data_IF_715478458892
#
_entry.id   IF_715478458892
#
_cell.length_a   1.000
_cell.length_b   1.000
_cell.length_c   1.000
_cell.angle_alpha   90.00
_cell.angle_beta   90.00
_cell.angle_gamma   90.00
#
_symmetry.space_group_name_H-M   'P 1'
#
loop_
_entity.id
_entity.type
_entity.pdbx_description
1 polymer ?
#
# COMPACT_ATOMS: atom_id res chain seq x y z
N UNK A 1 -22.44 -26.46 0.73
CA UNK A 1 -23.58 -25.86 1.05
C UNK A 1 -22.67 -24.28 1.35
N UNK A 2 -22.72 -23.76 0.16
CA UNK A 2 -22.12 -22.47 0.20
C UNK A 2 -23.46 -21.37 0.58
N UNK A 3 -23.91 -21.10 1.82
CA UNK A 3 -24.41 -20.18 2.31
C UNK A 3 -23.68 -18.55 2.29
N UNK A 4 -24.33 -17.50 0.81
CA UNK A 4 -24.11 -16.82 0.79
C UNK A 4 -23.52 -15.63 1.94
N UNK A 5 -22.49 -15.47 1.67
CA UNK A 5 -21.46 -14.48 2.91
C UNK A 5 -22.38 -13.48 2.90
N UNK A 6 -22.86 -13.35 4.09
CA UNK A 6 -23.80 -12.14 4.46
C UNK A 6 -23.36 -11.18 5.55
N UNK A 7 -23.78 -9.84 5.51
CA UNK A 7 -23.42 -8.74 6.63
C UNK A 7 -23.35 -9.25 7.82
N UNK A 8 -24.18 -10.08 8.26
CA UNK A 8 -24.10 -10.61 9.78
C UNK A 8 -22.56 -11.74 10.06
N UNK A 9 -23.01 -12.55 9.18
CA UNK A 9 -21.67 -13.18 9.16
C UNK A 9 -19.99 -12.77 8.77
N UNK A 10 -20.33 -11.18 8.40
CA UNK A 10 -18.78 -10.53 7.67
C UNK A 10 -18.81 -10.05 9.51
N UNK A 11 -19.63 -9.61 10.15
CA UNK A 11 -19.52 -9.35 11.81
C UNK A 11 -18.69 -9.73 12.19
N UNK A 12 -18.66 -11.00 12.55
CA UNK A 12 -17.54 -11.74 13.10
C UNK A 12 -15.94 -11.27 13.09
N UNK A 13 -15.89 -11.11 11.75
CA UNK A 13 -14.14 -10.99 11.82
C UNK A 13 -13.82 -9.99 11.60
N UNK A 14 -14.75 -9.00 12.71
CA UNK A 14 -14.63 -7.44 12.97
C UNK A 14 -14.57 -7.38 14.41
N UNK A 15 -15.91 -7.74 14.87
CA UNK A 15 -16.20 -7.46 15.83
C UNK A 15 -15.23 -7.18 17.27
N UNK A 16 -14.24 -7.55 17.40
CA UNK A 16 -12.95 -7.04 18.13
C UNK A 16 -12.17 -5.74 17.94
N UNK A 17 -12.74 -5.46 16.70
CA UNK A 17 -12.32 -4.13 16.22
C UNK A 17 -13.09 -2.88 15.93
N UNK A 18 -14.13 -3.06 15.71
CA UNK A 18 -15.55 -2.63 15.13
C UNK A 18 -16.68 -3.17 16.39
N UNK A 19 -17.21 -1.92 17.54
CA UNK A 19 -18.19 -2.59 18.09
C UNK A 19 -19.58 -2.36 17.39
N UNK A 20 -20.31 -3.56 17.66
CA UNK A 20 -21.58 -3.89 16.85
C UNK A 20 -22.33 -2.47 16.46
N UNK A 21 -22.61 -1.71 17.23
CA UNK A 21 -23.41 -0.41 17.06
C UNK A 21 -22.78 0.08 15.75
N UNK A 22 -21.91 0.29 16.22
CA UNK A 22 -20.45 0.85 14.66
C UNK A 22 -20.93 -0.30 13.60
N UNK A 23 -20.45 -1.39 13.06
CA UNK A 23 -21.11 -1.96 12.63
C UNK A 23 -22.45 -2.18 11.46
N UNK A 24 -23.39 -2.08 12.63
CA UNK A 24 -25.02 -1.87 12.16
C UNK A 24 -25.43 -0.54 10.96
N UNK A 25 -23.99 0.74 11.26
CA UNK A 25 -24.32 1.68 10.42
C UNK A 25 -23.86 1.37 8.86
N UNK A 26 -23.07 -0.06 8.63
CA UNK A 26 -22.36 -0.63 7.59
C UNK A 26 -23.12 -1.57 6.89
N UNK A 27 -24.30 -2.50 7.21
CA UNK A 27 -24.51 -3.77 7.07
C UNK A 27 -25.62 -3.46 5.80
N UNK A 28 -26.34 -1.95 5.28
CA UNK A 28 -26.90 -1.74 4.29
C UNK A 28 -25.81 -1.64 3.12
N UNK A 29 -24.73 -1.08 3.20
CA UNK A 29 -24.00 -1.09 2.00
C UNK A 29 -22.70 -2.48 1.81
N UNK A 30 -22.17 -2.99 2.98
CA UNK A 30 -22.05 -4.35 2.73
C UNK A 30 -23.05 -5.35 2.14
N UNK A 31 -23.94 -5.26 2.20
CA UNK A 31 -25.16 -6.18 1.51
C UNK A 31 -24.57 -5.83 0.43
N UNK A 32 -25.25 -4.82 0.12
CA UNK A 32 -25.10 -3.69 -1.39
C UNK A 32 -24.12 -4.46 -2.09
N UNK A 33 -23.17 -4.15 -1.63
CA UNK A 33 -21.38 -4.32 -2.01
C UNK A 33 -21.72 -6.07 -2.58
N UNK A 34 -21.74 -7.25 -1.57
CA UNK A 34 -21.79 -8.45 -1.62
C UNK A 34 -22.37 -8.58 -3.18
N UNK A 35 -23.70 -7.97 -3.21
CA UNK A 35 -24.76 -8.50 -4.13
C UNK A 35 -24.48 -7.95 -5.62
N UNK A 36 -23.75 -6.72 -5.48
CA UNK A 36 -22.94 -6.06 -7.14
C UNK A 36 -21.66 -6.71 -7.38
N UNK A 37 -20.99 -6.95 -6.13
CA UNK A 37 -19.80 -7.96 -6.77
C UNK A 37 -20.11 -9.24 -7.88
N UNK A 38 -21.41 -9.83 -7.14
CA UNK A 38 -21.82 -11.11 -8.27
C UNK A 38 -22.19 -10.54 -9.22
N UNK A 39 -23.08 -9.67 -9.37
CA UNK A 39 -23.95 -8.90 -10.79
C UNK A 39 -23.07 -8.81 -11.80
N UNK A 40 -21.61 -8.19 -11.16
CA UNK A 40 -21.30 -7.38 -12.15
C UNK A 40 -19.24 -8.52 -12.45
N UNK A 41 -19.32 -9.72 -11.81
CA UNK A 41 -18.23 -10.54 -11.84
C UNK A 41 -17.41 -9.31 -11.53
N UNK A 42 -17.38 -9.25 -10.02
CA UNK A 42 -16.42 -7.88 -9.83
C UNK A 42 -15.72 -8.18 -8.29
N UNK A 43 -14.43 -8.19 -8.50
CA UNK A 43 -13.25 -7.84 -7.21
C UNK A 43 -13.22 -6.79 -6.80
N UNK A 44 -13.18 -6.81 -5.28
CA UNK A 44 -12.81 -5.63 -4.12
C UNK A 44 -10.61 -5.68 -4.13
N UNK A 45 -9.95 -5.15 -4.48
CA UNK A 45 -8.45 -5.46 -4.04
C UNK A 45 -8.45 -4.15 -3.00
N UNK A 46 -8.12 -4.85 -1.77
CA UNK A 46 -8.04 -3.33 -0.73
C UNK A 46 -6.30 -3.46 0.06
N UNK A 47 -6.15 -2.00 -0.24
CA UNK A 47 -4.69 -2.28 0.77
C UNK A 47 -4.69 -2.54 2.20
N UNK A 48 -3.73 -2.30 3.07
CA UNK A 48 -3.44 -2.77 4.27
C UNK A 48 -3.83 -1.69 5.07
N UNK A 49 -3.82 -0.56 4.64
CA UNK A 49 -4.52 0.72 5.29
C UNK A 49 -5.91 1.37 5.17
N UNK A 50 -6.73 0.22 4.14
CA UNK A 50 -7.77 0.68 4.76
C UNK A 50 -8.40 -0.06 5.82
N UNK A 51 -9.82 0.72 6.31
CA UNK A 51 -10.73 0.02 7.31
C UNK A 51 -11.14 -1.11 7.81
N UNK A 52 -11.04 -1.65 9.03
CA UNK A 52 -11.31 -3.18 9.15
C UNK A 52 -12.53 -3.77 8.46
N UNK A 53 -13.93 -2.97 8.60
CA UNK A 53 -15.28 -2.99 7.57
C UNK A 53 -15.04 -2.98 5.88
N UNK A 54 -13.85 -2.70 5.07
CA UNK A 54 -13.19 -2.29 3.82
C UNK A 54 -12.48 -3.98 3.68
N UNK A 55 -11.30 -3.78 4.81
CA UNK A 55 -10.62 -5.16 4.67
C UNK A 55 -10.53 -6.52 4.89
N UNK A 56 -11.62 -6.70 6.26
CA UNK A 56 -12.35 -7.94 6.40
C UNK A 56 -13.41 -8.40 6.08
N UNK A 57 -14.31 -7.10 5.52
CA UNK A 57 -15.52 -7.35 4.95
C UNK A 57 -15.90 -7.89 3.68
N UNK A 58 -15.51 -6.63 2.84
CA UNK A 58 -16.08 -6.39 2.04
C UNK A 58 -14.64 -7.09 0.39
N UNK A 59 -13.76 -6.52 1.05
CA UNK A 59 -12.78 -7.33 0.07
C UNK A 59 -12.14 -8.59 -0.26
N UNK A 60 -12.00 -8.81 -1.71
CA UNK A 60 -11.35 -10.66 -2.12
C UNK A 60 -10.34 -10.88 -2.06
N UNK A 61 -9.03 -9.38 -2.42
CA UNK A 61 -7.76 -9.70 -1.96
C UNK A 61 -7.35 -8.83 -1.19
N UNK A 62 -6.43 -8.64 0.01
CA UNK A 62 -6.31 -7.77 0.67
C UNK A 62 -4.16 -7.52 0.57
N UNK A 63 -3.32 -6.79 0.59
CA UNK A 63 -1.70 -6.76 0.88
C UNK A 63 -1.90 -5.69 0.70
N UNK A 64 -0.31 -5.28 0.80
CA UNK A 64 0.84 -4.24 0.25
C UNK A 64 0.61 -4.27 -1.27
N UNK A 65 1.14 -3.16 -1.71
CA UNK A 65 1.30 -2.92 -3.10
C UNK A 65 1.85 -3.92 -3.84
N UNK A 66 3.24 -5.05 -3.71
CA UNK A 66 3.42 -5.78 -4.36
C UNK A 66 2.63 -7.08 -4.20
N UNK A 67 1.56 -7.26 -3.17
CA UNK A 67 0.70 -8.54 -3.32
C UNK A 67 -0.32 -8.46 -3.70
N UNK A 68 -0.60 -7.08 -3.92
CA UNK A 68 -1.99 -6.32 -4.23
C UNK A 68 -1.93 -6.94 -6.71
N UNK A 69 -0.42 -5.68 -6.69
CA UNK A 69 -0.12 -6.08 -8.06
C UNK A 69 0.20 -7.53 -8.36
N UNK A 70 0.83 -8.34 -7.69
CA UNK A 70 1.08 -9.89 -8.03
C UNK A 70 -0.70 -10.47 -8.86
N UNK A 71 -1.37 -10.32 -7.45
CA UNK A 71 -2.53 -11.05 -7.00
C UNK A 71 -3.38 -10.74 -8.47
N UNK A 72 -3.61 -9.15 -8.49
CA UNK A 72 -3.98 -8.70 -9.66
C UNK A 72 -4.43 -9.29 -10.82
N UNK A 73 -3.14 -9.86 -11.39
CA UNK A 73 -3.01 -10.62 -12.97
C UNK A 73 -3.58 -11.83 -12.54
N UNK A 74 -3.98 -12.41 -11.36
CA UNK A 74 -4.15 -14.11 -11.36
C UNK A 74 -6.11 -13.78 -11.35
N UNK A 75 -6.36 -12.58 -11.17
CA UNK A 75 -7.95 -12.30 -11.23
C UNK A 75 -8.72 -12.67 -12.41
N UNK A 76 -9.84 -13.78 -12.52
CA UNK A 76 -11.01 -13.61 -13.57
C UNK A 76 -12.10 -12.99 -14.02
N UNK A 77 -12.02 -11.70 -12.79
CA UNK A 77 -13.48 -11.02 -12.29
C UNK A 77 -12.88 -10.40 -14.07
N UNK A 78 -14.28 -9.95 -14.39
CA UNK A 78 -14.05 -8.60 -15.41
C UNK A 78 -14.28 -6.82 -14.71
N UNK A 79 -14.30 -7.05 -13.81
CA UNK A 79 -14.50 -5.40 -12.68
C UNK A 79 -13.39 -5.68 -11.55
N UNK A 80 -12.38 -5.16 -11.66
CA UNK A 80 -11.48 -4.75 -10.13
C UNK A 80 -11.89 -3.61 -9.47
N UNK A 81 -12.40 -3.22 -8.14
CA UNK A 81 -12.66 -2.19 -7.58
C UNK A 81 -11.05 -2.04 -6.88
N UNK A 82 -9.84 -0.80 -6.63
CA UNK A 82 -9.24 -0.64 -6.05
C UNK A 82 -9.73 -0.10 -4.80
N UNK A 83 -9.92 -0.24 -3.85
CA UNK A 83 -9.63 0.00 -2.60
C UNK A 83 -8.44 0.42 -1.69
N UNK A 84 -7.98 1.59 -2.79
CA UNK A 84 -6.44 2.42 -2.27
C UNK A 84 -6.65 3.42 -3.04
N UNK A 85 -5.50 4.54 -3.09
CA UNK A 85 -5.28 5.49 -4.07
C UNK A 85 -4.58 5.17 -5.74
N UNK A 86 -5.23 5.87 -6.38
CA UNK A 86 -4.99 6.31 -7.86
C UNK A 86 -3.76 5.39 -8.82
N UNK A 87 -2.68 5.94 -8.00
CA UNK A 87 -1.30 5.07 -8.75
C UNK A 87 -1.36 3.41 -8.56
N UNK A 88 -1.92 2.98 -7.59
CA UNK A 88 -2.55 1.84 -7.09
C UNK A 88 -3.40 1.23 -8.37
N UNK A 89 -4.44 1.99 -8.51
CA UNK A 89 -5.23 1.78 -9.64
C UNK A 89 -5.06 1.87 -10.95
N UNK A 90 -3.76 2.58 -11.52
CA UNK A 90 -3.23 2.91 -12.67
C UNK A 90 -2.40 1.17 -12.57
N UNK A 91 -1.50 1.10 -11.84
CA UNK A 91 -0.82 -0.03 -11.88
C UNK A 91 -1.62 -1.45 -12.29
N UNK A 92 -2.86 -1.51 -11.58
CA UNK A 92 -3.51 -2.36 -11.66
C UNK A 92 -4.08 -2.29 -12.94
N UNK A 93 -4.66 -1.12 -13.63
CA UNK A 93 -4.83 -1.14 -15.02
C UNK A 93 -3.91 -1.35 -16.05
N UNK A 94 -2.73 -0.71 -16.10
CA UNK A 94 -1.52 -1.20 -16.43
C UNK A 94 -1.50 -2.65 -16.78
N UNK A 95 -1.60 -3.72 -15.39
CA UNK A 95 -1.79 -5.20 -15.55
C UNK A 95 -2.95 -6.17 -16.15
N UNK A 96 -4.03 -5.55 -16.12
CA UNK A 96 -4.73 -5.36 -16.47
C UNK A 96 -5.70 -4.69 -17.85
N UNK A 97 -5.11 -4.83 -18.73
CA UNK A 97 -5.42 -3.48 -19.91
C UNK A 97 -6.87 -3.57 -19.90
N UNK A 98 -7.52 -5.37 -20.20
CA UNK A 98 -9.16 -5.04 -21.23
C UNK A 98 -10.13 -5.46 -19.52
N UNK A 99 -9.59 -5.51 -18.98
CA UNK A 99 -10.18 -5.39 -17.44
C UNK A 99 -10.86 -3.83 -17.16
N UNK A 100 -11.79 -3.79 -16.85
CA UNK A 100 -12.19 -2.67 -16.25
C UNK A 100 -12.11 -2.63 -14.52
N UNK A 101 -10.73 -1.00 -14.38
CA UNK A 101 -10.48 -0.55 -13.10
C UNK A 101 -11.16 0.73 -12.55
N UNK A 102 -12.12 0.30 -11.31
CA UNK A 102 -12.42 1.40 -10.72
C UNK A 102 -12.00 1.46 -9.79
N UNK A 103 -11.92 3.14 -9.53
CA UNK A 103 -11.49 4.00 -8.52
C UNK A 103 -12.76 4.59 -7.64
N UNK A 104 -13.07 4.41 -6.29
CA UNK A 104 -14.10 4.98 -5.66
C UNK A 104 -14.35 6.24 -5.26
N UNK A 105 -12.83 7.01 -5.54
CA UNK A 105 -12.57 8.74 -5.35
C UNK A 105 -11.54 8.98 -6.32
N UNK A 106 -11.51 9.76 -6.73
CA UNK A 106 -10.39 10.24 -7.96
C UNK A 106 -9.90 11.16 -7.17
N UNK A 107 -10.32 11.39 -6.16
CA UNK A 107 -9.06 12.48 -5.13
C UNK A 107 -8.12 11.47 -4.29
N UNK A 108 -8.38 10.02 -3.78
CA UNK A 108 -7.41 9.56 -3.66
C UNK A 108 -5.92 9.46 -4.16
N UNK A 109 -5.46 10.71 -3.59
CA UNK A 109 -4.25 10.90 -4.17
C UNK A 109 -3.02 10.34 -3.52
N UNK A 110 -1.35 10.38 -3.46
CA UNK A 110 -0.38 10.36 -2.59
C UNK A 110 0.49 11.44 -3.01
N UNK A 111 0.78 11.59 -2.01
CA UNK A 111 1.96 12.73 -1.94
C UNK A 111 3.27 12.79 -2.17
N UNK A 112 3.81 11.14 -2.29
CA UNK A 112 5.24 10.53 -2.60
C UNK A 112 4.37 10.90 -4.41
N UNK A 113 3.46 10.18 -5.25
CA UNK A 113 2.96 10.18 -6.15
C UNK A 113 3.33 12.02 -6.76
N UNK A 114 2.77 12.74 -6.09
CA UNK A 114 2.48 14.39 -6.88
C UNK A 114 3.96 14.63 -6.43
N UNK A 115 4.94 14.02 -6.24
CA UNK A 115 6.25 14.79 -5.68
C UNK A 115 7.26 14.80 -7.10
N UNK A 116 6.93 14.01 -8.01
CA UNK A 116 8.22 13.55 -9.26
C UNK A 116 7.37 13.96 -10.17
N UNK A 117 7.31 14.32 -11.48
CA UNK A 117 6.72 14.61 -12.88
C UNK A 117 7.63 13.28 -13.92
N UNK A 118 7.60 13.13 -15.14
CA UNK A 118 8.02 12.83 -16.32
C UNK A 118 9.35 13.49 -16.34
N UNK A 119 9.28 14.92 -16.45
CA UNK A 119 9.93 15.68 -16.70
C UNK A 119 11.53 15.89 -16.10
N UNK A 120 10.78 15.72 -14.81
CA UNK A 120 11.47 15.31 -13.53
C UNK A 120 12.84 14.47 -14.20
N UNK A 121 12.08 13.39 -14.20
CA UNK A 121 13.07 12.05 -15.06
C UNK A 121 14.19 12.27 -16.02
N UNK A 122 13.60 13.11 -17.00
CA UNK A 122 14.41 13.60 -18.48
C UNK A 122 15.64 14.31 -17.56
N UNK A 123 15.55 15.29 -16.74
CA UNK A 123 16.66 15.90 -15.90
C UNK A 123 17.32 15.43 -15.19
N UNK A 124 16.69 14.21 -14.51
CA UNK A 124 17.57 13.16 -13.44
C UNK A 124 18.63 12.37 -14.51
N UNK A 125 18.09 12.07 -15.77
CA UNK A 125 19.02 11.49 -17.00
C UNK A 125 19.66 12.29 -17.84
N UNK A 126 19.50 13.83 -17.52
CA UNK A 126 20.46 14.42 -17.80
C UNK A 126 21.78 15.05 -17.06
N UNK A 127 21.31 14.91 -16.15
CA UNK A 127 22.65 14.87 -14.73
C UNK A 127 23.29 13.81 -14.32
N UNK A 128 22.71 12.77 -14.50
CA UNK A 128 22.92 11.44 -14.11
C UNK A 128 23.20 10.43 -15.32
N UNK A 129 23.79 10.46 -16.54
CA UNK A 129 23.58 9.85 -17.70
C UNK A 129 24.28 8.81 -17.35
N UNK A 130 23.43 7.35 -17.77
CA UNK A 130 23.88 5.81 -17.59
C UNK A 130 23.31 5.47 -16.04
N UNK A 131 23.27 6.34 -15.18
CA UNK A 131 22.61 5.74 -14.19
C UNK A 131 20.99 5.28 -13.91
N UNK A 132 21.12 3.88 -13.63
CA UNK A 132 19.60 2.88 -13.61
C UNK A 132 18.44 4.18 -13.02
N UNK A 133 17.28 4.46 -12.85
CA UNK A 133 16.21 5.11 -12.34
C UNK A 133 15.35 4.02 -11.94
N UNK A 134 15.46 3.42 -10.46
CA UNK A 134 14.49 2.69 -9.88
C UNK A 134 13.56 2.99 -9.62
N UNK A 135 12.10 3.33 -9.97
CA UNK A 135 11.17 3.99 -9.27
C UNK A 135 9.89 3.34 -8.48
N UNK A 136 9.65 4.10 -7.47
CA UNK A 136 9.05 3.39 -6.29
C UNK A 136 7.43 3.70 -6.54
N UNK A 137 6.77 2.36 -6.57
CA UNK A 137 5.06 1.94 -7.08
C UNK A 137 4.56 3.22 -6.78
N UNK A 138 4.55 3.86 -5.90
CA UNK A 138 4.10 5.11 -5.15
C UNK A 138 4.20 6.62 -5.90
N UNK A 139 4.23 6.41 -8.12
CA UNK A 139 3.74 7.29 -8.28
C UNK A 139 2.88 7.22 -9.68
N UNK A 140 2.94 8.21 -10.50
CA UNK A 140 1.69 7.92 -11.58
C UNK A 140 2.07 7.14 -12.83
N UNK A 141 1.42 6.44 -13.45
CA UNK A 141 2.21 5.49 -14.38
C UNK A 141 2.81 6.46 -15.48
N UNK A 142 2.60 8.11 -16.24
CA UNK A 142 3.45 8.19 -16.54
C UNK A 142 4.97 8.59 -15.79
N UNK A 143 5.32 8.31 -14.52
CA UNK A 143 6.37 8.44 -14.10
C UNK A 143 6.94 7.22 -14.26
N UNK A 144 6.18 6.34 -14.22
CA UNK A 144 6.36 4.36 -14.33
C UNK A 144 7.18 4.67 -15.53
N UNK A 145 6.52 5.34 -16.92
CA UNK A 145 7.02 4.58 -18.06
C UNK A 145 8.45 5.31 -18.47
N UNK A 146 8.26 6.59 -17.67
CA UNK A 146 10.21 7.23 -17.93
C UNK A 146 10.89 6.54 -17.01
N UNK A 147 11.11 5.46 -16.45
CA UNK A 147 11.77 4.94 -15.18
C UNK A 147 12.21 3.73 -16.03
N UNK A 148 13.36 2.87 -15.52
CA UNK A 148 13.73 1.76 -15.75
C UNK A 148 13.26 0.32 -15.30
N UNK A 149 13.19 0.31 -13.76
CA UNK A 149 12.50 -0.52 -13.32
C UNK A 149 11.25 -0.14 -11.97
N UNK A 150 10.43 -0.72 -11.48
CA UNK A 150 9.66 -0.21 -10.11
C UNK A 150 10.41 -0.76 -8.80
N UNK A 151 10.09 -0.16 -7.96
CA UNK A 151 10.11 -1.20 -6.58
C UNK A 151 8.77 -1.00 -5.48
N UNK A 152 8.83 -1.69 -4.72
CA UNK A 152 8.09 -1.09 -3.70
C UNK A 152 8.76 -1.57 -2.00
N UNK A 153 8.33 -1.02 -0.75
CA UNK A 153 9.10 -1.62 0.14
C UNK A 153 9.64 -2.53 0.81
N UNK A 154 8.55 -3.38 -0.17
CA UNK A 154 8.66 -4.97 0.17
C UNK A 154 9.76 -5.84 -0.61
N UNK A 155 10.21 -5.17 -1.65
CA UNK A 155 11.32 -5.52 -2.83
C UNK A 155 12.33 -4.65 -3.06
N UNK A 156 12.38 -3.40 -2.16
CA UNK A 156 13.64 -2.26 -2.82
C UNK A 156 14.65 -2.66 -2.69
N UNK A 157 15.46 -2.99 -1.86
CA UNK A 157 16.62 -3.59 -1.77
C UNK A 157 16.83 -4.76 -2.34
N UNK A 158 16.19 -5.76 -2.86
CA UNK A 158 16.43 -6.63 -4.14
C UNK A 158 16.30 -5.82 -5.08
N UNK A 159 15.67 -5.38 -5.35
CA UNK A 159 15.73 -4.68 -7.05
C UNK A 159 16.63 -3.55 -7.15
N UNK A 160 17.12 -3.03 -6.32
CA UNK A 160 19.06 -2.48 -5.87
C UNK A 160 19.73 -3.41 -6.42
N UNK A 161 20.10 -4.15 -6.20
CA UNK A 161 21.16 -5.41 -5.81
C UNK A 161 20.77 -6.28 -6.99
N UNK A 162 19.88 -6.38 -7.78
CA UNK A 162 19.68 -7.26 -8.50
C UNK A 162 20.54 -6.34 -10.10
N UNK A 163 20.30 -5.62 -9.77
CA UNK A 163 20.73 -4.18 -11.56
C UNK A 163 22.49 -4.73 -11.43
N UNK A 164 23.26 -4.91 -10.44
CA UNK A 164 24.66 -5.14 -11.10
C UNK A 164 25.01 -4.36 -10.74
N UNK A 165 25.02 -2.98 -10.39
CA UNK A 165 25.51 -1.71 -10.82
C UNK A 165 26.21 -0.88 -9.41
N UNK A 166 27.26 -0.13 -9.52
CA UNK A 166 27.86 0.29 -8.44
C UNK A 166 26.59 1.61 -7.56
N UNK A 167 25.81 1.76 -8.72
CA UNK A 167 25.34 3.12 -8.55
C UNK A 167 24.21 3.88 -9.05
N UNK A 168 22.71 3.83 -8.22
CA UNK A 168 21.52 4.19 -8.75
C UNK A 168 20.58 4.67 -8.42
N UNK A 169 19.66 5.53 -9.34
CA UNK A 169 18.95 6.50 -8.38
C UNK A 169 17.22 5.76 -7.93
N UNK A 170 16.85 6.53 -7.07
CA UNK A 170 15.93 5.80 -6.37
C UNK A 170 14.91 7.00 -6.03
N UNK A 171 13.77 6.51 -6.53
CA UNK A 171 12.72 8.15 -6.59
C UNK A 171 11.25 7.19 -5.99
N UNK A 172 10.33 8.16 -5.92
CA UNK A 172 10.41 9.12 -5.23
C UNK A 172 11.00 9.70 -3.85
N UNK A 173 10.77 9.11 -2.87
CA UNK A 173 10.63 8.86 -1.86
C UNK A 173 12.40 8.73 -0.80
N UNK A 174 12.33 9.59 -0.21
CA UNK A 174 14.09 10.14 -0.30
C UNK A 174 14.22 8.87 1.11
N UNK A 175 13.66 8.69 1.99
CA UNK A 175 13.88 7.87 3.64
C UNK A 175 13.83 6.67 3.09
N UNK A 176 13.08 5.71 2.42
CA UNK A 176 13.10 4.67 1.57
C UNK A 176 14.61 4.75 0.60
N UNK A 177 14.72 5.68 -0.05
CA UNK A 177 16.35 5.68 -0.55
C UNK A 177 17.34 5.34 0.61
N UNK A 178 17.36 6.37 1.55
CA UNK A 178 18.24 6.10 2.64
C UNK A 178 18.58 5.15 3.36
N UNK A 179 17.31 4.20 3.88
CA UNK A 179 17.05 3.55 4.57
C UNK A 179 17.58 1.73 3.58
N UNK A 180 17.39 1.96 2.79
CA UNK A 180 17.87 0.98 1.30
C UNK A 180 19.45 1.18 1.63
N UNK A 181 19.65 2.74 1.35
CA UNK A 181 21.62 2.83 1.01
C UNK A 181 22.43 2.33 2.45
N UNK A 182 21.89 2.48 3.15
CA UNK A 182 22.49 1.53 4.85
C UNK A 182 21.52 -0.09 4.59
N UNK A 183 21.82 -0.84 4.25
CA UNK A 183 21.69 -2.41 3.65
C UNK A 183 21.90 -2.52 2.58
N UNK A 184 22.66 -2.23 1.92
CA UNK A 184 23.81 -2.27 0.54
C UNK A 184 24.64 -1.30 -0.13
N UNK A 185 25.97 -2.40 -0.62
CA UNK A 185 26.80 -1.60 -0.74
C UNK A 185 26.49 -0.80 -1.82
N UNK A 186 25.55 -0.25 -2.71
CA UNK A 186 25.27 0.40 -4.09
C UNK A 186 24.93 1.91 -3.88
N UNK A 187 25.56 2.55 -4.21
CA UNK A 187 25.07 4.14 -4.18
C UNK A 187 23.93 4.58 -4.75
N UNK A 188 23.13 5.03 -3.86
CA UNK A 188 21.97 5.89 -4.02
C UNK A 188 21.94 7.00 -4.19
N UNK A 189 21.26 7.92 -5.36
CA UNK A 189 21.11 8.48 -5.19
C UNK A 189 19.55 8.99 -4.77
N UNK A 190 19.08 9.62 -4.03
CA UNK A 190 17.72 9.91 -3.45
C UNK A 190 17.07 11.33 -4.19
N UNK A 191 15.80 10.94 -4.57
CA UNK A 191 14.84 12.22 -4.54
C UNK A 191 14.07 12.82 -3.49
N UNK A 192 13.99 13.83 -3.55
CA UNK A 192 13.57 14.51 -1.80
C UNK A 192 11.98 14.34 -1.88
N UNK A 193 11.04 13.34 -1.91
CA UNK A 193 9.98 13.70 -1.95
C UNK A 193 9.61 12.61 -0.33
N UNK A 194 8.50 12.89 0.16
CA UNK A 194 8.37 12.34 1.33
C UNK A 194 6.72 11.95 1.76
N UNK A 195 6.47 10.57 2.33
CA UNK A 195 5.36 10.62 2.67
C UNK A 195 4.60 10.92 4.00
N UNK A 196 3.92 12.21 3.40
CA UNK A 196 3.18 12.72 4.79
C UNK A 196 2.65 12.56 6.14
N UNK A 197 2.63 10.92 5.94
CA UNK A 197 2.06 10.19 7.61
C UNK A 197 3.55 9.85 7.72
N UNK A 198 4.31 9.32 7.17
CA UNK A 198 5.40 8.72 8.10
C UNK A 198 6.32 9.57 8.00
N UNK A 199 6.78 10.93 7.68
CA UNK A 199 7.24 11.57 7.98
C UNK A 199 7.40 12.69 9.23
N UNK A 200 6.37 12.03 9.55
CA UNK A 200 5.72 12.75 10.69
C UNK A 200 6.39 11.58 12.31
N UNK A 201 6.61 10.57 12.41
CA UNK A 201 7.13 9.69 12.88
C UNK A 201 8.84 10.93 13.56
N UNK A 202 9.14 10.52 14.71
CA UNK A 202 10.79 10.86 15.22
C UNK A 202 11.01 10.20 16.40
N UNK A 203 12.40 9.89 16.41
CA UNK A 203 13.16 8.74 17.54
C UNK A 203 12.58 9.17 18.22
N UNK A 204 12.37 10.24 18.88
CA UNK A 204 11.84 11.00 19.99
C UNK A 204 10.38 10.38 20.52
N UNK A 205 9.11 10.14 19.31
CA UNK A 205 8.00 9.59 19.52
C UNK A 205 8.09 7.41 20.23
N UNK A 206 9.95 7.39 19.52
CA UNK A 206 10.06 5.76 19.88
C UNK A 206 10.60 5.54 21.03
N UNK A 207 11.07 6.85 21.76
CA UNK A 207 12.24 6.66 23.18
C UNK A 207 10.50 6.91 24.09
N UNK A 208 9.70 7.17 23.78
CA UNK A 208 8.81 8.13 24.77
C UNK A 208 7.77 6.59 24.66
N UNK A 209 7.28 6.00 23.46
CA UNK A 209 6.52 5.19 23.68
C UNK A 209 7.47 3.89 24.28
N UNK A 210 8.87 3.86 24.20
CA UNK A 210 9.25 2.94 25.04
C UNK A 210 9.22 3.39 26.72
N UNK A 211 9.67 4.16 26.81
CA UNK A 211 9.27 4.95 28.38
C UNK A 211 7.71 4.18 29.17
N UNK A 212 6.75 4.76 28.14
CA UNK A 212 5.47 4.77 28.49
C UNK A 212 5.01 2.96 28.19
N UNK A 213 5.91 2.35 27.51
CA UNK A 213 5.62 0.82 27.32
C UNK A 213 6.67 -0.23 27.57
N UNK A 214 7.10 -0.04 28.55
CA UNK A 214 8.36 -1.11 28.60
C UNK A 214 7.80 -2.19 28.61
N UNK A 215 9.09 -2.70 27.52
CA UNK A 215 9.33 -3.81 26.74
C UNK A 215 8.20 -4.07 25.43
N UNK A 216 7.78 -3.36 24.86
CA UNK A 216 7.40 -2.54 23.83
C UNK A 216 8.17 -3.43 22.85
N UNK A 217 7.82 -3.97 21.32
CA UNK A 217 8.15 -4.43 20.20
C UNK A 217 7.98 -3.25 19.01
N UNK A 218 9.10 -2.45 18.42
CA UNK A 218 8.78 -1.11 17.59
C UNK A 218 9.06 -1.81 16.47
N UNK A 219 8.08 -1.53 15.74
CA UNK A 219 8.50 -2.47 13.91
C UNK A 219 8.28 -1.05 13.17
N UNK A 220 9.14 -0.44 12.12
CA UNK A 220 8.94 0.61 11.40
C UNK A 220 8.87 0.31 10.19
N UNK A 221 7.54 1.45 9.00
CA UNK A 221 7.53 1.69 7.66
C UNK A 221 9.24 2.07 7.04
N UNK A 222 9.63 1.60 6.50
CA UNK A 222 10.92 1.85 5.80
C UNK A 222 11.01 3.25 5.32
N UNK A 223 9.66 3.82 5.26
CA UNK A 223 9.39 5.46 4.89
C UNK A 223 9.83 6.36 5.88
N UNK A 224 9.91 6.20 6.94
CA UNK A 224 10.44 6.33 8.35
C UNK A 224 10.96 6.87 8.29
N UNK A 225 11.39 8.28 8.67
CA UNK A 225 13.16 8.97 8.94
C UNK A 225 13.83 8.16 9.04
N UNK A 226 15.31 8.07 8.64
CA UNK A 226 16.22 6.96 9.34
C UNK A 226 16.82 6.65 10.46
N UNK A 227 16.57 7.86 11.33
CA UNK A 227 17.10 8.08 12.69
C UNK A 227 15.69 7.17 13.35
N UNK A 228 14.40 7.06 12.85
CA UNK A 228 13.22 6.25 13.83
C UNK A 228 13.25 4.39 13.00
N UNK A 229 13.97 4.43 12.10
CA UNK A 229 14.28 3.07 11.80
C UNK A 229 15.61 2.49 12.73
N UNK A 230 16.64 3.48 13.05
CA UNK A 230 17.55 3.03 13.86
C UNK A 230 16.96 2.32 15.20
N UNK A 231 15.74 3.59 15.54
CA UNK A 231 15.22 3.33 17.43
C UNK A 231 14.42 2.18 17.26
N UNK A 232 13.88 1.49 16.00
CA UNK A 232 13.24 0.65 15.86
C UNK A 232 13.96 -0.89 15.87
N UNK A 233 12.76 -1.83 16.86
CA UNK A 233 13.31 -3.26 16.64
C UNK A 233 13.26 -3.95 15.20
N UNK A 234 12.90 -3.45 14.52
CA UNK A 234 12.66 -4.28 13.03
C UNK A 234 11.66 -2.82 11.96
N UNK A 235 12.35 -3.27 10.77
CA UNK A 235 12.16 -2.52 9.92
C UNK A 235 11.85 -3.36 8.22
N UNK A 236 10.26 -2.73 7.91
CA UNK A 236 10.04 -3.55 6.46
C UNK A 236 8.81 -3.43 6.10
N UNK A 237 8.38 -3.30 4.63
CA UNK A 237 6.89 -3.03 4.45
C UNK A 237 6.02 -3.89 5.41
N UNK A 238 4.83 -3.51 4.95
CA UNK A 238 3.30 -3.53 5.90
C UNK A 238 3.00 -5.30 5.64
N UNK A 239 2.95 -5.44 4.77
CA UNK A 239 3.25 -7.50 4.89
C UNK A 239 4.51 -8.05 5.56
N UNK A 240 5.79 -7.59 5.48
CA UNK A 240 6.76 -8.09 6.52
C UNK A 240 6.54 -7.68 8.00
N UNK A 241 5.98 -6.51 8.35
CA UNK A 241 5.54 -6.15 9.67
C UNK A 241 4.75 -6.89 10.50
N UNK A 242 3.48 -7.48 9.55
CA UNK A 242 2.03 -8.28 10.15
C UNK A 242 3.14 -9.77 9.92
N UNK A 243 4.16 -10.07 9.11
CA UNK A 243 4.34 -11.85 8.82
C UNK A 243 5.33 -11.68 10.48
N UNK A 244 5.81 -10.42 10.61
CA UNK A 244 7.22 -9.97 11.99
C UNK A 244 6.05 -10.71 13.13
N UNK A 245 4.87 -9.94 13.17
CA UNK A 245 3.65 -10.18 14.18
C UNK A 245 3.61 -11.58 14.67
N UNK A 246 3.22 -12.16 13.61
CA UNK A 246 2.38 -13.76 13.15
C UNK A 246 3.69 -14.64 13.80
N UNK A 247 4.75 -14.47 13.48
CA UNK A 247 6.28 -14.92 14.23
C UNK A 247 6.55 -15.06 15.34
N UNK A 248 7.07 -13.84 15.44
CA UNK A 248 7.69 -13.71 16.76
C UNK A 248 6.57 -13.29 17.92
N UNK A 249 5.23 -13.14 18.01
CA UNK A 249 4.11 -12.74 18.88
C UNK A 249 4.63 -12.08 19.86
N UNK A 250 4.97 -10.73 19.59
CA UNK A 250 5.63 -10.42 20.75
C UNK A 250 4.33 -10.13 21.90
N UNK A 251 4.48 -10.17 23.03
CA UNK A 251 3.56 -9.31 24.40
C UNK A 251 2.65 -8.16 24.04
N UNK A 252 3.71 -7.15 23.29
CA UNK A 252 3.00 -5.74 23.08
C UNK A 252 3.85 -5.49 21.58
N UNK A 253 3.40 -4.71 20.78
CA UNK A 253 3.78 -4.73 19.42
C UNK A 253 3.29 -2.88 19.32
N UNK A 254 4.40 -1.74 18.63
CA UNK A 254 3.70 -0.96 18.26
C UNK A 254 3.69 -0.82 16.77
N UNK A 255 3.22 -0.40 15.62
CA UNK A 255 3.31 -0.60 14.33
C UNK A 255 3.39 1.03 14.10
N UNK A 256 4.88 1.71 13.52
CA UNK A 256 5.22 2.77 13.10
C UNK A 256 4.93 3.18 11.68
N UNK A 257 3.50 2.97 11.49
CA UNK A 257 2.94 3.14 9.78
C UNK A 257 1.73 3.57 10.04
N UNK A 258 0.75 3.61 9.20
CA UNK A 258 -0.32 4.03 9.21
C UNK A 258 -1.61 3.15 10.09
N UNK A 259 -2.42 3.51 10.78
CA UNK A 259 -2.96 3.43 11.68
C UNK A 259 -3.86 1.84 11.70
N UNK A 260 -4.63 2.09 10.29
CA UNK A 260 -5.60 0.45 10.59
C UNK A 260 -4.95 -0.26 10.25
N UNK A 261 -3.26 -0.23 9.75
CA UNK A 261 -2.72 -1.49 9.96
C UNK A 261 -2.92 -2.30 11.07
N UNK A 262 -2.17 -1.37 12.39
CA UNK A 262 -2.63 -2.03 13.34
C UNK A 262 -4.19 -2.62 14.04
N UNK A 263 -5.02 -1.83 13.62
CA UNK A 263 -6.59 -2.77 13.66
C UNK A 263 -6.37 -4.40 12.84
N UNK A 264 -6.01 -3.88 11.47
CA UNK A 264 -6.13 -5.11 10.45
C UNK A 264 -5.24 -6.22 11.20
N UNK A 265 -4.23 -6.39 11.62
CA UNK A 265 -2.95 -7.36 12.13
C UNK A 265 -3.56 -7.70 13.31
N UNK A 266 -4.48 -6.90 14.49
CA UNK A 266 -4.60 -7.29 15.81
C UNK A 266 -6.02 -8.08 15.45
N UNK A 267 -6.76 -7.80 14.27
CA UNK A 267 -7.82 -8.93 14.10
C UNK A 267 -7.42 -10.20 14.27
N UNK A 268 -6.21 -10.72 13.40
CA UNK A 268 -5.92 -12.31 13.09
C UNK A 268 -4.92 -12.55 15.07
N UNK A 269 -3.98 -11.50 15.95
CA UNK A 269 -3.36 -11.90 16.98
C UNK A 269 -4.02 -11.48 17.92
N UNK A 270 -5.10 -11.81 18.56
CA UNK A 270 -4.95 -11.32 20.03
C UNK A 270 -5.00 -11.33 20.83
N UNK A 271 -4.23 -11.98 21.03
CA UNK A 271 -3.14 -12.54 22.14
C UNK A 271 -1.83 -11.39 22.28
N UNK A 272 -1.93 -10.64 21.61
CA UNK A 272 -0.80 -9.29 21.14
C UNK A 272 -1.50 -8.02 21.57
N UNK A 273 -1.04 -7.92 22.30
CA UNK A 273 -1.46 -5.76 22.44
C UNK A 273 -0.84 -4.76 21.64
N UNK A 274 -1.43 -4.16 20.98
CA UNK A 274 -1.57 -3.18 20.01
C UNK A 274 -1.38 -1.96 20.91
N UNK A 275 -0.28 -1.34 20.64
CA UNK A 275 -0.40 0.22 21.03
C UNK A 275 -0.71 0.96 19.71
N UNK A 276 -1.26 2.06 19.69
CA UNK A 276 -1.49 2.42 18.94
C UNK A 276 -1.66 3.96 18.44
N UNK A 277 -0.29 4.39 17.94
CA UNK A 277 -0.22 6.05 17.58
C UNK A 277 -0.66 6.10 16.01
N UNK A 278 -1.50 7.01 16.41
CA UNK A 278 -2.34 7.33 15.23
C UNK A 278 -2.69 8.59 14.16
N UNK A 279 -1.18 7.72 13.26
CA UNK A 279 -1.41 8.79 11.84
C UNK A 279 -2.39 8.20 10.83
N UNK A 280 -3.16 8.72 10.46
CA UNK A 280 -4.57 8.79 9.00
C UNK A 280 -3.74 9.18 7.74
N UNK A 281 -3.77 7.61 6.89
CA UNK A 281 -3.68 8.47 5.61
C UNK A 281 -4.93 9.58 5.08
N UNK A 282 -4.57 10.56 4.87
CA UNK A 282 -5.99 11.47 4.38
C UNK A 282 -6.56 10.58 3.12
N UNK A 283 -6.14 10.19 2.08
CA UNK A 283 -6.19 9.69 0.63
C UNK A 283 -6.82 8.53 0.93
N UNK A 284 -6.05 7.28 1.70
CA UNK A 284 -6.35 6.21 2.07
C UNK A 284 -8.21 6.03 2.25
N UNK A 285 -8.45 7.18 3.21
CA UNK A 285 -9.41 7.35 4.07
C UNK A 285 -10.35 8.30 3.24
N UNK A 286 -10.52 8.55 2.39
CA UNK A 286 -11.43 8.64 1.07
C UNK A 286 -12.31 7.76 0.38
N UNK A 287 -11.66 6.15 0.53
CA UNK A 287 -12.50 5.08 0.34
C UNK A 287 -13.31 4.41 1.31
N UNK A 288 -14.72 4.78 1.57
CA UNK A 288 -15.42 4.43 2.04
C UNK A 288 -16.25 2.98 1.20
N UNK A 289 -17.33 2.38 2.50
CA UNK A 289 -18.64 1.51 2.03
C UNK A 289 -19.03 2.30 0.62
N UNK A 290 -19.77 3.23 1.42
CA UNK A 290 -20.77 3.92 0.49
C UNK A 290 -20.02 4.35 -1.09
N UNK A 291 -19.01 4.60 -1.02
CA UNK A 291 -18.20 5.13 -2.54
C UNK A 291 -18.02 3.98 -3.20
N UNK A 292 -17.56 2.75 -2.71
CA UNK A 292 -17.44 1.61 -3.28
C UNK A 292 -18.61 1.17 -3.87
N UNK A 293 -19.42 1.20 -3.26
CA UNK A 293 -20.85 1.13 -3.56
C UNK A 293 -21.77 1.39 -4.75
N UNK A 294 -21.07 2.84 -4.75
CA UNK A 294 -21.82 3.57 -5.73
C UNK A 294 -20.78 3.73 -6.96
N UNK A 295 -19.30 3.29 -6.83
CA UNK A 295 -18.63 2.96 -7.39
C UNK A 295 -19.15 1.76 -8.75
N UNK A 296 -19.78 0.72 -7.52
CA UNK A 296 -20.40 -0.67 -8.43
C UNK A 296 -21.21 -0.42 -9.00
N UNK A 297 -21.98 0.64 -8.35
CA UNK A 297 -24.15 0.62 -8.86
C UNK A 297 -23.76 1.48 -10.09
N UNK A 298 -22.59 2.09 -10.37
CA UNK A 298 -22.62 3.06 -11.70
C UNK A 298 -21.81 2.85 -12.44
N UNK A 299 -20.69 1.91 -12.03
CA UNK A 299 -19.48 1.39 -12.82
C UNK A 299 -18.35 2.64 -13.42
N UNK A 300 -18.17 3.27 -11.71
CA UNK A 300 -17.33 4.58 -12.10
C UNK A 300 -16.64 4.48 -11.06
N UNK A 301 -15.35 5.39 -10.76
CA UNK A 301 -14.36 5.99 -11.91
C UNK A 301 -13.98 4.84 -12.53
N UNK A 302 -13.89 4.27 -13.85
CA UNK A 302 -13.21 3.87 -14.55
C UNK A 302 -11.95 4.69 -14.42
N UNK A 303 -10.63 3.81 -14.25
CA UNK A 303 -9.09 4.11 -14.53
C UNK A 303 -8.73 4.06 -16.03
N UNK A 304 -8.07 4.85 -16.40
CA UNK A 304 -7.52 4.79 -18.15
C UNK A 304 -6.37 4.82 -17.69
N UNK A 305 -5.40 4.45 -19.04
CA UNK A 305 -4.00 4.87 -18.97
C UNK A 305 -3.96 5.24 -20.19
N UNK A 306 -2.76 6.14 -20.58
CA UNK A 306 -2.92 6.75 -22.29
C UNK A 306 -1.49 5.71 -22.72
N UNK A 307 -2.32 5.19 -23.77
CA UNK A 307 -1.84 4.06 -24.60
C UNK A 307 -0.15 4.33 -25.10
N UNK A 308 -0.24 5.69 -24.90
CA UNK A 308 1.56 6.33 -25.88
C UNK A 308 2.34 5.98 -24.38
N UNK A 309 2.11 5.80 -23.05
CA UNK A 309 2.60 5.27 -21.72
C UNK A 309 2.30 4.14 -21.63
N UNK A 310 1.52 3.00 -21.58
CA UNK A 310 0.96 2.07 -21.28
C UNK A 310 1.75 0.96 -21.37
N UNK A 311 2.44 0.90 -22.27
CA UNK A 311 3.42 -0.36 -22.67
C UNK A 311 5.02 -0.23 -21.73
N UNK A 312 5.60 1.29 -21.65
CA UNK A 312 6.06 1.75 -21.18
C UNK A 312 6.45 1.17 -19.54
N UNK A 313 5.04 1.99 -18.69
CA UNK A 313 4.79 1.79 -17.94
C UNK A 313 4.43 0.69 -17.15
N UNK A 314 4.16 -0.34 -18.27
CA UNK A 314 3.78 -1.91 -17.63
C UNK A 314 5.11 -2.61 -17.55
N UNK A 315 5.95 -2.23 -18.52
CA UNK A 315 7.73 -2.72 -18.64
C UNK A 315 8.16 -2.92 -17.53
N UNK A 316 7.93 -1.40 -16.42
CA UNK A 316 8.67 -1.43 -15.34
C UNK A 316 8.22 -2.02 -14.31
N UNK A 317 6.47 -1.94 -14.00
CA UNK A 317 6.34 -2.90 -13.40
C UNK A 317 6.12 -4.52 -13.58
N UNK A 318 5.93 -4.95 -14.62
CA UNK A 318 6.85 -6.63 -15.11
C UNK A 318 8.36 -6.78 -14.70
N UNK A 319 8.92 -5.91 -15.03
CA UNK A 319 10.44 -5.97 -14.50
C UNK A 319 10.39 -5.88 -12.59
N UNK A 320 9.74 -5.07 -12.21
CA UNK A 320 9.70 -5.16 -10.52
C UNK A 320 9.76 -6.67 -9.95
N UNK A 321 7.95 -7.28 -10.34
CA UNK A 321 7.67 -8.42 -10.44
C UNK A 321 7.88 -9.77 -10.53
N UNK A 322 9.17 -9.76 -11.51
CA UNK A 322 10.19 -10.43 -11.34
C UNK A 322 11.21 -10.74 -11.11
N UNK A 323 11.30 -10.21 -9.82
CA UNK A 323 12.15 -10.27 -8.57
C UNK A 323 11.62 -10.01 -7.99
#
# INVERSE_FOLDING_TARGET
MNYPVSASSLYERVSRVIPKAEWMTFENDVDAILELKRRRNAVILAHNYQTPEIFHGVADIVGDSLALARKAIEVDADVIVLAGVHFMAETAKLLNPEKTVLIPDLAAGCSLADSITPEDIALLRQAHPGVPIITYVNTSAAVKAASDICCTSGNAKQVVESLGVPKVLMIPDEYLARNIARETDVEIIAWHGHCEVHELFTAEDVRQLRENHPGVTVLAHPECPPEVVAEADFAGSTAVMSDYVGRQKPARVVLLTECSMSDNVAVHHPDVEFIRPCNLCPHMKRITLANIRTALEENRHEVTVDPAIAVAARRAVERMLAI
#
